data_IF_797516666879
#
_entry.id   IF_797516666879
#
_cell.length_a   1.000
_cell.length_b   1.000
_cell.length_c   1.000
_cell.angle_alpha   90.00
_cell.angle_beta   90.00
_cell.angle_gamma   90.00
#
_symmetry.space_group_name_H-M   'P 1'
#
loop_
_entity.id
_entity.type
_entity.pdbx_description
1 polymer ?
#
# COMPACT_ATOMS: atom_id res chain seq x y z
N UNK A 1 9.42 -10.01 -6.16
CA UNK A 1 8.74 -9.15 -5.27
C UNK A 1 7.34 -9.31 -5.25
N UNK A 2 6.94 -8.78 -4.07
CA UNK A 2 5.54 -9.57 -3.90
C UNK A 2 4.60 -9.02 -4.68
N UNK A 3 4.22 -8.30 -5.50
CA UNK A 3 3.63 -7.72 -6.37
C UNK A 3 3.31 -8.30 -7.70
N UNK A 4 4.35 -9.20 -7.66
CA UNK A 4 4.60 -9.92 -8.74
C UNK A 4 3.99 -11.42 -8.73
N UNK A 5 4.73 -12.00 -7.19
CA UNK A 5 4.01 -12.71 -6.99
C UNK A 5 2.28 -13.14 -6.72
N UNK A 6 1.98 -12.16 -6.14
CA UNK A 6 0.46 -11.79 -5.96
C UNK A 6 -0.04 -12.16 -7.36
N UNK A 7 0.22 -11.18 -8.28
CA UNK A 7 0.04 -11.19 -9.56
C UNK A 7 -0.06 -13.06 -10.42
N UNK A 8 0.79 -13.70 -10.48
CA UNK A 8 0.81 -14.81 -10.36
C UNK A 8 0.40 -15.95 -9.65
N UNK A 9 -0.17 -15.84 -8.63
CA UNK A 9 -0.87 -16.60 -7.09
C UNK A 9 -2.48 -16.35 -7.50
N UNK A 10 -2.77 -15.23 -7.71
CA UNK A 10 -4.11 -14.54 -7.94
C UNK A 10 -4.97 -15.66 -9.11
N UNK A 11 -4.53 -16.38 -9.88
CA UNK A 11 -5.20 -16.85 -10.82
C UNK A 11 -5.33 -18.56 -10.19
N UNK A 12 -4.82 -19.01 -9.58
CA UNK A 12 -4.87 -19.91 -8.61
C UNK A 12 -5.88 -20.26 -7.14
N UNK A 13 -5.39 -18.97 -6.77
CA UNK A 13 -5.64 -18.91 -5.45
C UNK A 13 -7.41 -19.63 -5.37
N UNK A 14 -7.87 -19.28 -5.85
CA UNK A 14 -9.44 -19.72 -6.16
C UNK A 14 -9.51 -21.56 -6.00
N UNK A 15 -9.22 -21.84 -7.28
CA UNK A 15 -8.81 -23.58 -6.93
C UNK A 15 -8.17 -24.30 -5.56
N UNK A 16 -7.02 -23.29 -5.33
CA UNK A 16 -6.25 -24.13 -4.61
C UNK A 16 -6.89 -23.63 -2.88
N UNK A 17 -7.54 -22.61 -2.69
CA UNK A 17 -8.33 -22.34 -1.41
C UNK A 17 -9.22 -22.61 -1.39
N UNK A 18 -10.34 -23.22 -2.49
CA UNK A 18 -11.30 -24.24 -2.19
C UNK A 18 -10.85 -25.93 -1.72
N UNK A 19 -9.84 -26.13 -2.79
CA UNK A 19 -9.36 -27.33 -2.61
C UNK A 19 -8.58 -27.40 -0.87
N UNK A 20 -8.00 -26.74 -0.53
CA UNK A 20 -7.70 -26.71 0.82
C UNK A 20 -8.94 -26.32 2.11
N UNK A 21 -10.06 -25.66 1.69
CA UNK A 21 -10.95 -25.66 2.36
C UNK A 21 -12.06 -26.53 2.57
N UNK A 22 -12.35 -27.24 1.20
CA UNK A 22 -12.93 -28.72 1.30
C UNK A 22 -12.16 -29.98 2.05
N UNK A 23 -10.61 -30.28 1.59
CA UNK A 23 -10.13 -30.41 2.57
C UNK A 23 -10.21 -30.58 3.67
N UNK A 24 -9.95 -29.37 4.25
CA UNK A 24 -10.17 -28.62 5.85
C UNK A 24 -11.45 -29.48 6.27
N UNK A 25 -12.43 -29.21 5.63
CA UNK A 25 -14.01 -29.42 5.91
C UNK A 25 -14.56 -30.97 6.25
N UNK A 26 -13.49 -31.83 4.58
CA UNK A 26 -14.23 -33.13 4.42
C UNK A 26 -13.31 -34.29 5.24
N UNK A 27 -12.40 -33.27 6.17
CA UNK A 27 -12.00 -34.19 7.24
C UNK A 27 -12.38 -34.45 8.76
N UNK A 28 -13.66 -33.99 8.98
CA UNK A 28 -14.17 -33.66 9.92
C UNK A 28 -14.20 -33.78 11.45
N UNK A 29 -12.93 -33.39 11.72
CA UNK A 29 -12.12 -32.55 12.73
C UNK A 29 -12.27 -31.00 12.70
N UNK A 30 -12.62 -31.32 14.14
CA UNK A 30 -12.87 -29.28 14.54
C UNK A 30 -11.31 -28.80 14.67
N UNK A 31 -10.47 -29.88 14.85
CA UNK A 31 -9.26 -29.37 14.84
C UNK A 31 -8.79 -28.42 13.88
N UNK A 32 -8.84 -29.04 12.48
CA UNK A 32 -8.40 -28.52 11.32
C UNK A 32 -9.14 -26.63 11.18
N UNK A 33 -10.32 -26.74 11.46
CA UNK A 33 -11.14 -25.62 11.76
C UNK A 33 -10.05 -24.28 12.64
N UNK A 34 -10.30 -25.21 13.66
CA UNK A 34 -9.57 -24.01 14.71
C UNK A 34 -7.49 -23.96 14.25
N UNK A 35 -6.82 -25.11 13.44
CA UNK A 35 -5.85 -24.91 12.53
C UNK A 35 -5.86 -23.30 11.73
N UNK A 36 -7.16 -23.02 11.33
CA UNK A 36 -7.24 -22.30 9.91
C UNK A 36 -7.37 -21.12 10.75
N UNK A 37 -7.99 -21.01 11.79
CA UNK A 37 -8.60 -19.93 12.61
C UNK A 37 -7.25 -19.40 13.30
N UNK A 38 -6.39 -20.17 13.90
CA UNK A 38 -5.56 -19.55 14.43
C UNK A 38 -4.26 -18.96 13.56
N UNK A 39 -4.32 -19.58 12.38
CA UNK A 39 -3.80 -18.90 11.14
C UNK A 39 -3.86 -17.78 11.05
N UNK A 40 -5.04 -17.62 10.50
CA UNK A 40 -5.04 -16.19 10.07
C UNK A 40 -5.40 -15.45 11.25
N UNK A 41 -5.65 -15.58 11.97
CA UNK A 41 -5.89 -14.83 13.39
C UNK A 41 -3.97 -14.52 13.58
N UNK A 42 -3.08 -15.14 13.65
CA UNK A 42 -1.74 -14.50 13.71
C UNK A 42 -1.25 -14.29 12.55
N UNK A 43 -1.97 -14.17 11.33
CA UNK A 43 -0.77 -13.37 10.08
C UNK A 43 -1.96 -12.21 10.50
N UNK A 44 -3.10 -11.54 10.50
CA UNK A 44 -3.49 -10.41 10.92
C UNK A 44 -3.43 -9.72 12.59
N UNK A 45 -2.91 -10.39 13.55
CA UNK A 45 -2.27 -9.86 14.68
C UNK A 45 -0.85 -9.50 14.15
N UNK A 46 -0.34 -10.22 13.30
CA UNK A 46 1.06 -9.14 13.00
C UNK A 46 0.98 -8.52 12.47
N UNK A 47 -0.12 -8.07 11.58
CA UNK A 47 -0.09 -6.38 10.85
C UNK A 47 -0.86 -5.62 11.63
N UNK A 48 -1.55 -6.03 12.77
CA UNK A 48 -2.10 -5.21 13.81
C UNK A 48 -0.80 -4.38 14.34
N UNK A 49 0.19 -5.19 14.82
CA UNK A 49 1.38 -5.06 15.81
C UNK A 49 2.11 -3.76 14.72
N UNK A 50 2.57 -4.20 13.36
CA UNK A 50 2.92 -3.54 12.78
C UNK A 50 2.48 -2.20 12.67
N UNK A 51 1.06 -1.97 12.52
CA UNK A 51 0.05 -0.75 13.00
C UNK A 51 0.23 0.36 13.93
N UNK A 52 0.09 -0.41 15.07
CA UNK A 52 0.19 -0.40 16.39
C UNK A 52 1.77 0.31 16.20
N UNK A 53 2.86 -0.22 16.01
CA UNK A 53 4.45 1.05 16.39
C UNK A 53 4.20 1.94 15.11
N UNK A 54 3.73 1.68 14.50
CA UNK A 54 3.63 2.88 13.24
C UNK A 54 2.97 4.16 13.86
N UNK A 55 1.85 3.47 14.64
CA UNK A 55 0.56 4.53 15.06
C UNK A 55 1.75 5.30 15.97
N UNK A 56 1.98 4.70 17.42
CA UNK A 56 2.67 4.87 17.81
C UNK A 56 4.03 5.66 17.68
N UNK A 57 4.65 5.23 16.63
CA UNK A 57 5.51 6.54 16.23
C UNK A 57 5.32 7.94 15.71
N UNK A 58 3.83 8.09 14.73
CA UNK A 58 3.24 9.34 14.65
C UNK A 58 2.68 9.84 15.80
N UNK A 59 2.57 8.99 16.85
CA UNK A 59 2.21 10.07 18.19
C UNK A 59 3.20 10.45 18.96
N UNK A 60 4.29 10.23 18.86
CA UNK A 60 5.22 10.42 19.47
C UNK A 60 5.76 11.70 18.31
N UNK A 61 5.96 11.95 17.34
CA UNK A 61 6.68 13.13 16.05
C UNK A 61 5.66 13.99 16.45
N UNK A 62 4.37 13.53 17.11
CA UNK A 62 2.52 14.87 16.21
C UNK A 62 2.65 15.83 18.00
N UNK A 63 2.62 16.70 17.54
CA UNK A 63 2.31 17.72 18.81
C UNK A 63 0.81 17.64 19.18
N UNK A 64 -0.67 17.24 19.83
CA UNK A 64 -1.66 18.07 19.96
C UNK A 64 -2.75 16.82 19.58
N UNK A 65 -3.67 17.03 19.16
CA UNK A 65 -5.06 16.36 18.56
C UNK A 65 -5.26 15.79 17.49
N UNK A 66 -4.75 16.08 16.54
CA UNK A 66 -4.80 15.69 15.22
C UNK A 66 -3.94 14.45 14.69
N UNK A 67 -3.24 13.67 15.03
CA UNK A 67 -2.94 12.54 14.87
C UNK A 67 -3.69 11.57 15.32
N UNK A 68 -4.41 11.48 16.92
CA UNK A 68 -5.61 10.44 16.98
C UNK A 68 -6.53 10.84 16.47
N UNK A 69 -7.06 11.93 15.97
CA UNK A 69 -7.93 12.35 15.40
C UNK A 69 -8.27 11.24 13.85
N UNK A 70 -6.88 11.81 13.55
CA UNK A 70 -6.54 11.38 11.84
C UNK A 70 -6.86 9.37 12.06
N UNK A 71 -6.07 9.09 13.41
CA UNK A 71 -6.37 7.46 13.62
C UNK A 71 -7.58 7.19 13.67
N UNK A 72 -8.30 7.72 14.18
CA UNK A 72 -9.42 7.20 14.39
C UNK A 72 -10.68 7.40 12.80
N UNK A 73 -10.23 8.99 12.67
CA UNK A 73 -10.71 8.51 11.00
C UNK A 73 -10.33 7.63 9.99
N UNK A 74 -9.30 7.48 10.11
CA UNK A 74 -8.56 6.17 9.00
C UNK A 74 -8.66 4.88 9.74
N UNK A 75 -9.51 4.32 10.97
CA UNK A 75 -9.96 3.28 11.24
C UNK A 75 -11.48 3.10 10.57
N UNK A 76 -12.00 4.25 11.04
CA UNK A 76 -13.40 4.30 10.52
C UNK A 76 -13.52 4.27 8.69
N UNK A 77 -12.69 4.89 8.15
CA UNK A 77 -12.57 4.84 6.95
C UNK A 77 -12.42 2.95 6.40
N UNK A 78 -11.45 2.28 7.09
CA UNK A 78 -10.71 1.17 6.79
C UNK A 78 -12.20 -0.22 7.12
N UNK A 79 -12.96 0.46 8.73
CA UNK A 79 -14.13 -0.05 8.20
C UNK A 79 -15.38 -0.10 7.51
N UNK A 80 -15.59 1.04 6.81
CA UNK A 80 -16.61 1.21 5.86
C UNK A 80 -15.73 0.29 4.59
N UNK A 81 -14.58 0.16 4.31
CA UNK A 81 -14.15 -0.10 2.92
C UNK A 81 -14.17 -1.72 3.44
N UNK A 82 -14.28 -2.42 4.34
CA UNK A 82 -13.75 -3.54 4.81
C UNK A 82 -15.69 -4.13 4.82
N UNK A 83 -16.30 -3.49 5.63
CA UNK A 83 -17.66 -3.64 5.06
C UNK A 83 -18.29 -3.86 3.86
N UNK A 84 -17.84 -2.79 2.93
CA UNK A 84 -18.20 -2.93 1.56
C UNK A 84 -17.60 -3.97 0.53
N UNK A 85 -16.35 -4.36 1.02
CA UNK A 85 -15.42 -5.89 0.49
C UNK A 85 -16.60 -6.30 0.89
N UNK A 86 -16.83 -7.01 2.01
CA UNK A 86 -17.60 -8.22 2.89
C UNK A 86 -18.81 -8.23 2.12
N UNK A 87 -19.76 -7.22 2.25
CA UNK A 87 -21.12 -6.73 1.54
C UNK A 87 -20.77 -7.31 0.04
N UNK A 88 -19.72 -6.85 -0.64
CA UNK A 88 -19.79 -7.12 -2.17
C UNK A 88 -18.70 -8.00 -2.97
N UNK A 89 -17.86 -8.74 -1.81
CA UNK A 89 -17.43 -10.24 -2.01
C UNK A 89 -17.80 -10.97 -2.97
N UNK A 90 -18.74 -10.80 -2.86
CA UNK A 90 -19.61 -12.16 -3.65
C UNK A 90 -19.09 -11.77 -5.60
N UNK A 91 -19.16 -10.38 -5.92
CA UNK A 91 -19.07 -10.35 -6.84
C UNK A 91 -18.17 -9.33 -7.70
N UNK A 92 -16.99 -9.75 -6.71
CA UNK A 92 -15.70 -8.71 -7.25
C UNK A 92 -15.07 -9.50 -8.15
N UNK A 93 -14.20 -8.42 -9.30
CA UNK A 93 -13.54 -9.20 -10.04
C UNK A 93 -12.48 -9.10 -9.69
N UNK A 94 -12.02 -10.00 -8.89
CA UNK A 94 -10.34 -10.04 -8.34
C UNK A 94 -9.31 -9.77 -9.12
N UNK A 95 -9.45 -10.09 -10.20
CA UNK A 95 -8.22 -9.62 -11.55
C UNK A 95 -8.10 -8.33 -11.62
N UNK A 96 -9.41 -7.53 -11.46
CA UNK A 96 -9.40 -6.00 -11.55
C UNK A 96 -9.30 -5.33 -10.75
N UNK A 97 -9.68 -6.00 -9.15
CA UNK A 97 -9.29 -5.22 -8.06
C UNK A 97 -7.47 -5.34 -7.53
N UNK A 98 -7.22 -6.39 -7.85
CA UNK A 98 -5.27 -6.64 -7.37
C UNK A 98 -4.80 -5.76 -8.56
N UNK A 99 -5.20 -5.70 -9.86
CA UNK A 99 -4.42 -4.54 -10.99
C UNK A 99 -5.00 -3.01 -10.50
N UNK A 100 -5.79 -3.04 -9.68
CA UNK A 100 -6.09 -1.54 -9.42
C UNK A 100 -5.29 -1.66 -7.99
N UNK A 101 -5.65 -2.11 -7.04
CA UNK A 101 -4.12 -2.00 -6.00
C UNK A 101 -2.92 -2.27 -6.17
N UNK A 102 -3.13 -3.25 -6.92
CA UNK A 102 -1.64 -3.06 -7.46
C UNK A 102 -0.48 -1.69 -7.76
N UNK A 103 -1.44 -1.20 -9.29
CA UNK A 103 -0.90 -0.01 -9.41
C UNK A 103 -0.82 0.95 -8.59
N UNK A 104 -1.65 1.23 -7.42
CA UNK A 104 -1.86 2.44 -6.18
C UNK A 104 -0.55 1.58 -5.35
N UNK A 105 -0.56 0.53 -5.19
CA UNK A 105 0.91 0.59 -4.21
C UNK A 105 2.08 0.72 -5.04
N UNK A 106 2.20 0.74 -6.46
CA UNK A 106 3.49 1.39 -7.01
C UNK A 106 3.46 2.60 -6.84
N UNK A 107 2.36 3.84 -7.03
CA UNK A 107 2.47 4.90 -6.71
C UNK A 107 3.01 5.22 -5.30
N UNK A 108 2.25 4.57 -4.35
CA UNK A 108 3.20 4.95 -2.89
C UNK A 108 4.10 4.04 -2.94
N UNK A 109 5.22 3.60 -3.60
CA UNK A 109 6.16 2.76 -3.00
C UNK A 109 7.00 3.91 -4.23
N UNK A 110 6.44 4.70 -5.21
CA UNK A 110 7.56 5.80 -5.90
C UNK A 110 7.35 7.17 -4.61
N UNK A 111 6.65 7.48 -4.47
CA UNK A 111 6.17 8.62 -3.49
C UNK A 111 7.56 8.10 -2.06
N UNK A 112 7.22 7.23 -1.71
CA UNK A 112 8.17 6.70 -0.22
C UNK A 112 9.67 6.57 -1.19
N UNK A 113 9.67 6.79 -2.44
CA UNK A 113 11.29 6.60 -2.99
C UNK A 113 11.74 8.13 -3.14
N UNK A 114 11.39 8.33 -3.91
CA UNK A 114 11.36 10.00 -3.81
C UNK A 114 11.38 10.44 -2.28
N UNK A 115 11.02 10.53 -1.37
CA UNK A 115 11.11 10.68 -0.05
C UNK A 115 12.26 10.15 0.22
N UNK A 116 13.01 9.54 -0.20
CA UNK A 116 14.19 8.69 0.63
C UNK A 116 15.48 9.42 -0.36
N UNK A 117 15.15 9.80 -1.09
CA UNK A 117 15.88 10.85 -1.82
C UNK A 117 16.52 12.19 -1.50
N UNK A 118 15.13 12.38 -0.95
CA UNK A 118 14.87 13.85 0.33
C UNK A 118 15.94 13.78 1.64
N UNK A 119 15.42 12.48 2.07
CA UNK A 119 16.10 12.35 3.33
C UNK A 119 17.92 12.14 3.36
N UNK A 120 17.98 11.75 1.72
CA UNK A 120 19.36 11.64 1.86
C UNK A 120 20.26 13.15 1.33
N UNK A 121 19.39 13.82 0.86
CA UNK A 121 20.02 15.17 0.86
C UNK A 121 19.97 16.14 2.13
N UNK A 122 18.86 16.09 3.11
CA UNK A 122 18.92 16.52 3.88
C UNK A 122 20.21 15.55 5.20
N UNK A 123 20.40 14.96 5.18
CA UNK A 123 21.87 14.33 5.48
C UNK A 123 23.19 14.58 4.99
N UNK A 124 22.73 15.25 3.38
CA UNK A 124 24.23 16.06 3.10
C UNK A 124 24.90 14.70 2.06
N UNK A 125 24.48 13.80 2.23
CA UNK A 125 24.61 12.50 1.24
C UNK A 125 24.97 12.59 -0.41
N UNK A 126 23.48 13.37 -0.66
CA UNK A 126 23.00 13.61 -2.26
C UNK A 126 22.66 15.06 -2.50
N UNK A 127 23.71 15.49 -2.94
CA UNK A 127 23.67 17.20 -3.42
C UNK A 127 23.56 17.30 -4.68
N UNK A 128 23.16 16.49 -5.19
CA UNK A 128 22.98 16.67 -6.92
C UNK A 128 21.45 16.34 -7.21
N UNK A 129 21.46 17.61 -8.40
CA UNK A 129 19.64 17.78 -9.16
C UNK A 129 18.79 18.05 -8.01
N UNK A 130 19.28 18.84 -7.40
CA UNK A 130 18.54 19.58 -6.21
C UNK A 130 17.12 21.46 -6.93
N UNK A 131 17.71 21.32 -7.98
CA UNK A 131 16.93 22.54 -8.80
C UNK A 131 15.40 22.27 -8.50
N UNK A 132 14.47 23.27 -8.17
CA UNK A 132 13.12 22.96 -8.10
C UNK A 132 12.62 22.93 -9.73
N UNK A 133 11.96 22.03 -9.71
CA UNK A 133 11.60 22.07 -10.72
C UNK A 133 9.86 22.97 -11.66
N UNK A 134 8.89 22.80 -10.22
CA UNK A 134 7.92 23.74 -10.11
C UNK A 134 7.64 24.12 -8.86
N UNK A 135 7.02 25.44 -8.48
CA UNK A 135 6.41 25.42 -7.01
C UNK A 135 4.81 26.13 -7.20
N UNK A 136 4.52 24.83 -6.27
CA UNK A 136 2.82 24.54 -6.31
C UNK A 136 2.22 25.17 -4.63
N UNK A 137 3.17 26.07 -3.76
CA UNK A 137 3.32 25.97 -2.72
C UNK A 137 1.75 26.62 -2.77
N UNK A 138 1.71 28.17 -3.42
CA UNK A 138 0.32 28.78 -3.63
C UNK A 138 -1.00 28.25 -4.00
N UNK A 139 -0.81 27.08 -4.40
CA UNK A 139 -1.92 26.27 -5.63
C UNK A 139 -2.54 25.34 -4.36
N UNK A 140 -1.61 24.38 -3.66
CA UNK A 140 -1.86 23.37 -3.03
C UNK A 140 -0.77 23.20 -1.92
N UNK A 141 -0.67 24.13 -0.82
CA UNK A 141 0.14 23.81 0.04
C UNK A 141 0.49 22.66 0.74
N UNK A 142 1.54 22.09 1.53
CA UNK A 142 1.51 20.27 2.15
C UNK A 142 0.74 20.51 3.18
N UNK A 143 0.31 21.80 3.95
CA UNK A 143 -0.58 22.19 5.15
C UNK A 143 -2.03 22.09 4.40
N UNK A 144 -1.96 21.70 3.78
CA UNK A 144 -3.59 21.65 3.31
C UNK A 144 -4.12 20.66 3.40
N UNK A 145 -5.17 20.03 4.05
CA UNK A 145 -5.98 18.90 4.24
C UNK A 145 -5.45 18.00 2.95
N UNK A 146 -5.39 18.32 1.99
CA UNK A 146 -4.83 18.00 0.63
C UNK A 146 -3.69 17.72 0.00
N UNK A 147 -2.93 18.56 0.32
CA UNK A 147 -1.50 18.01 0.26
C UNK A 147 -0.98 17.88 1.06
N UNK A 148 -1.34 17.49 2.77
CA UNK A 148 -1.36 16.30 3.51
C UNK A 148 -1.32 14.72 3.37
N UNK A 149 -2.47 14.27 2.38
CA UNK A 149 -2.97 13.25 2.31
C UNK A 149 -1.96 12.96 0.57
N UNK A 150 -2.11 13.91 -0.05
CA UNK A 150 -1.30 13.46 -1.17
C UNK A 150 0.23 13.24 -0.79
N UNK A 151 0.77 14.02 0.14
CA UNK A 151 2.46 13.53 0.78
C UNK A 151 2.60 12.70 1.15
N UNK A 152 1.05 12.19 1.78
CA UNK A 152 1.53 10.75 2.50
C UNK A 152 1.16 9.78 1.42
N UNK A 153 0.06 10.03 1.02
CA UNK A 153 -0.22 8.76 0.01
C UNK A 153 1.16 8.50 -1.28
N UNK A 154 0.70 9.63 -1.78
CA UNK A 154 1.67 9.55 -2.95
C UNK A 154 2.66 10.24 -3.11
N UNK A 155 3.43 10.57 -2.17
CA UNK A 155 4.62 11.58 -2.26
C UNK A 155 4.46 12.70 -2.70
N UNK A 156 3.38 13.72 -2.52
CA UNK A 156 3.51 14.85 -3.24
C UNK A 156 4.23 15.70 -2.70
N UNK A 157 4.72 16.86 -3.40
CA UNK A 157 5.59 18.24 -2.94
C UNK A 157 5.27 19.15 -3.69
N UNK A 158 5.18 20.38 -3.26
CA UNK A 158 4.66 21.44 -3.18
C UNK A 158 6.05 21.85 -4.33
N UNK A 159 7.33 22.10 -3.69
CA UNK A 159 8.44 22.32 -4.21
C UNK A 159 9.40 21.31 -4.72
N UNK A 160 8.82 19.96 -5.81
CA UNK A 160 9.76 18.88 -5.61
C UNK A 160 11.31 19.07 -6.50
N UNK A 161 11.95 18.96 -6.05
CA UNK A 161 13.51 18.81 -7.23
C UNK A 161 13.57 18.13 -8.87
N UNK A 162 14.51 18.21 -9.17
CA UNK A 162 14.45 17.13 -9.83
C UNK A 162 15.26 15.89 -10.07
N UNK A 163 15.52 15.72 -9.12
CA UNK A 163 15.80 14.25 -8.62
C UNK A 163 14.99 13.36 -8.44
N UNK A 164 13.48 14.32 -7.44
CA UNK A 164 13.30 13.04 -6.81
C UNK A 164 11.75 12.78 -8.02
N UNK A 165 11.77 14.10 -9.18
CA UNK A 165 10.61 13.82 -10.48
C UNK A 165 11.91 12.46 -11.03
N UNK A 166 12.54 12.78 -11.63
CA UNK A 166 13.23 11.54 -11.86
C UNK A 166 13.35 10.37 -11.72
N UNK A 167 13.82 10.05 -10.00
CA UNK A 167 13.25 8.91 -9.62
C UNK A 167 12.04 8.18 -9.53
N UNK A 168 11.14 8.98 -9.17
CA UNK A 168 9.60 8.84 -9.35
C UNK A 168 9.05 8.32 -10.31
N UNK A 169 9.26 8.98 -11.83
CA UNK A 169 8.64 8.88 -12.97
C UNK A 169 9.81 7.15 -13.47
N UNK A 170 11.17 7.88 -13.27
CA UNK A 170 11.90 6.33 -13.83
C UNK A 170 11.23 5.15 -13.51
N UNK A 171 11.40 5.09 -11.64
CA UNK A 171 10.46 4.00 -10.95
C UNK A 171 8.95 3.35 -11.87
N UNK A 172 8.53 4.44 -11.76
CA UNK A 172 6.77 3.89 -12.08
C UNK A 172 7.09 3.55 -13.46
N UNK A 173 7.79 3.92 -14.44
CA UNK A 173 8.16 3.91 -15.86
C UNK A 173 8.16 2.21 -15.90
N UNK A 174 9.41 2.08 -15.45
CA UNK A 174 10.01 0.36 -15.16
C UNK A 174 9.02 -0.46 -14.71
N UNK A 175 8.54 0.05 -12.91
CA UNK A 175 7.95 -1.11 -12.31
C UNK A 175 6.03 -1.14 -13.38
N UNK A 176 5.67 0.09 -13.73
CA UNK A 176 4.52 -0.53 -14.78
C UNK A 176 4.30 -1.14 -15.74
N UNK A 177 5.67 -0.47 -16.69
CA UNK A 177 5.99 -1.75 -17.44
C UNK A 177 6.33 -3.09 -17.61
N UNK A 178 6.85 -3.31 -16.98
CA UNK A 178 6.70 -4.87 -16.12
C UNK A 178 5.21 -5.55 -15.34
N UNK A 179 4.81 -4.78 -14.48
CA UNK A 179 2.95 -4.59 -14.15
C UNK A 179 2.29 -5.39 -14.95
N UNK A 180 2.25 -4.04 -16.21
CA UNK A 180 1.53 -4.15 -17.37
C UNK A 180 1.52 -5.27 -18.49
N UNK A 181 2.65 -5.73 -19.06
CA UNK A 181 3.38 -6.48 -19.46
C UNK A 181 2.36 -7.91 -19.32
N UNK A 182 1.53 -8.32 -20.43
CA UNK A 182 0.96 -10.09 -20.53
C UNK A 182 1.80 -10.62 -20.12
N UNK A 183 1.79 -11.33 -19.49
CA UNK A 183 2.65 -12.58 -19.17
C UNK A 183 1.94 -13.52 -20.33
N UNK A 184 2.83 -13.64 -20.97
CA UNK A 184 3.04 -14.94 -22.38
C UNK A 184 3.00 -16.19 -21.64
N UNK A 185 2.07 -17.02 -21.80
CA UNK A 185 2.29 -18.37 -20.83
C UNK A 185 3.30 -19.16 -21.75
N UNK A 186 4.29 -19.43 -20.81
CA UNK A 186 4.61 -20.47 -21.01
C UNK A 186 4.36 -21.90 -21.10
N UNK A 187 4.37 -22.70 -22.32
CA UNK A 187 3.70 -23.87 -22.79
C UNK A 187 4.48 -25.12 -21.50
#
# INVERSE_FOLDING_TARGET
>A
SMVFWMRKTARNIKGDLHASVERALGHGSDAAGWALIGMVFLAVAREGLESVFFLLAIFQQSQGWQAPVGALAGIAVCVIIGYGLYSGGVRLNLRRFFRFTGVFILLVAAGLLAGVLRKFHEAGIWNQLQTVVFDLDHTLPMDSPLGTVLSGLLGYQSAPVVGEILVYVAFLAITLFFFLRPMTAVP
#
